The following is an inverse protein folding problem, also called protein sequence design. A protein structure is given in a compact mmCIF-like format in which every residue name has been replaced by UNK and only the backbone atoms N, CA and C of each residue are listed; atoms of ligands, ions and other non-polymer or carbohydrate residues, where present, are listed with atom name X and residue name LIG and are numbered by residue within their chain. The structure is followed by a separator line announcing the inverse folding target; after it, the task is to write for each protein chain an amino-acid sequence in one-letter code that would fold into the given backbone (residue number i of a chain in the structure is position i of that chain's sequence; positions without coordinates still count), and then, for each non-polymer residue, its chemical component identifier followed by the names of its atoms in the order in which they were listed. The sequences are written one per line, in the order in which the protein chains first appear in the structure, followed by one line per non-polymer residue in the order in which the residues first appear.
data_IF_923914203225
#
_entry.id   IF_923914203225
#
_cell.length_a   1.000
_cell.length_b   1.000
_cell.length_c   1.000
_cell.angle_alpha   90.00
_cell.angle_beta   90.00
_cell.angle_gamma   90.00
#
_symmetry.space_group_name_H-M   'P 1'
#
loop_
_entity.id
_entity.type
_entity.pdbx_description
1 polymer ?
#
# COMPACT_ATOMS: atom_id res chain seq x y z
N UNK A 1 14.48 19.39 12.40
CA UNK A 1 15.70 18.61 11.81
C UNK A 1 15.90 17.22 11.02
N UNK A 2 16.02 16.14 11.65
CA UNK A 2 15.75 14.54 12.07
C UNK A 2 14.37 14.14 11.62
N UNK A 3 13.25 15.42 11.26
CA UNK A 3 12.04 15.60 10.87
C UNK A 3 11.66 15.30 9.66
N UNK A 4 12.75 16.22 8.55
CA UNK A 4 12.74 16.59 7.74
C UNK A 4 13.81 15.60 6.58
N UNK A 5 15.16 14.58 7.79
CA UNK A 5 15.61 13.69 7.23
C UNK A 5 14.62 12.88 6.86
N UNK A 6 13.85 12.23 7.72
CA UNK A 6 12.92 11.17 7.14
C UNK A 6 11.71 11.60 6.40
N UNK A 7 11.23 12.49 5.98
CA UNK A 7 10.26 13.06 5.27
C UNK A 7 11.16 12.59 3.77
N UNK A 8 12.56 12.98 3.69
CA UNK A 8 12.95 13.25 2.18
C UNK A 8 13.49 11.74 2.57
N UNK A 9 12.88 10.62 3.02
CA UNK A 9 13.65 8.90 3.32
C UNK A 9 12.16 8.49 1.53
N UNK A 10 10.98 9.34 2.01
CA UNK A 10 10.46 8.65 0.79
C UNK A 10 9.87 9.72 -0.78
N UNK A 11 10.93 10.84 -0.83
CA UNK A 11 10.44 11.76 -1.51
C UNK A 11 10.32 11.29 -3.06
N UNK A 12 11.27 10.28 -3.55
CA UNK A 12 10.70 9.65 -4.90
C UNK A 12 9.60 8.27 -5.14
N UNK A 13 9.11 8.24 -3.52
CA UNK A 13 7.80 7.36 -3.77
C UNK A 13 6.43 7.65 -3.73
N UNK A 14 5.75 6.70 -5.01
CA UNK A 14 4.35 7.36 -4.40
C UNK A 14 3.86 6.11 -3.51
N UNK A 15 2.61 6.18 -3.19
CA UNK A 15 2.07 4.67 -2.32
C UNK A 15 2.69 3.01 -2.84
N UNK A 16 2.84 3.11 -3.82
CA UNK A 16 3.11 1.84 -3.98
C UNK A 16 4.55 1.59 -3.66
N UNK A 17 5.25 2.39 -4.14
CA UNK A 17 7.10 2.64 -3.19
C UNK A 17 7.16 2.81 -1.86
N UNK A 18 5.99 3.64 -0.93
CA UNK A 18 6.06 3.65 0.43
C UNK A 18 5.73 2.54 0.84
N UNK A 19 4.64 1.74 0.52
CA UNK A 19 4.08 0.21 1.11
C UNK A 19 4.96 -0.29 1.11
N UNK A 20 5.92 -1.05 -0.38
CA UNK A 20 6.31 -1.77 -0.56
C UNK A 20 7.94 -1.57 -0.38
N UNK A 21 8.52 -0.35 0.49
CA UNK A 21 9.55 -0.29 1.03
C UNK A 21 10.66 0.78 0.05
N UNK A 22 10.64 0.82 -1.38
CA UNK A 22 11.04 0.97 -2.01
C UNK A 22 10.93 2.66 -2.60
N UNK A 23 11.61 3.91 -2.32
CA UNK A 23 11.90 4.90 -2.75
C UNK A 23 11.35 4.67 -4.09
N UNK A 24 10.59 4.76 -4.93
CA UNK A 24 10.64 4.83 -5.87
C UNK A 24 9.50 5.28 -6.56
N UNK A 25 8.65 5.88 -8.13
CA UNK A 25 7.85 5.69 -7.95
C UNK A 25 7.08 4.53 -8.90
N UNK A 26 6.37 3.75 -8.38
CA UNK A 26 5.92 2.13 -8.83
C UNK A 26 4.68 2.73 -9.54
N UNK A 27 4.82 1.09 -10.23
CA UNK A 27 3.11 1.26 -11.33
C UNK A 27 2.97 -0.41 -11.10
N UNK A 28 2.00 -0.85 -10.56
CA UNK A 28 0.80 -1.84 -10.99
C UNK A 28 1.04 -2.74 -11.80
N UNK A 29 1.33 -3.43 -12.26
CA UNK A 29 1.44 -4.33 -13.73
C UNK A 29 0.08 -4.53 -14.10
N UNK A 30 -0.34 -4.80 -15.57
CA UNK A 30 -1.33 -4.27 -16.02
C UNK A 30 -2.39 -3.23 -15.68
N UNK A 31 -2.17 -2.48 -14.93
CA UNK A 31 -3.04 -1.25 -14.57
C UNK A 31 -3.52 -0.14 -15.95
N UNK A 32 -4.38 0.04 -16.18
CA UNK A 32 -4.51 0.31 -17.15
C UNK A 32 -4.78 0.22 -18.48
N UNK A 33 -4.84 -1.47 -18.49
CA UNK A 33 -5.54 -2.23 -19.25
C UNK A 33 -6.96 -2.95 -18.76
N UNK A 34 -7.50 -4.20 -19.60
CA UNK A 34 -8.89 -4.42 -19.54
C UNK A 34 -8.65 -5.23 -18.17
N UNK A 35 -7.56 -5.47 -17.18
CA UNK A 35 -7.29 -6.90 -16.67
C UNK A 35 -7.92 -6.03 -15.40
N UNK A 36 -8.21 -7.57 -14.55
CA UNK A 36 -9.14 -7.73 -13.30
C UNK A 36 -8.22 -6.69 -12.18
N UNK A 37 -8.84 -6.86 -10.97
CA UNK A 37 -8.13 -5.90 -9.97
C UNK A 37 -7.52 -7.99 -9.35
N UNK A 38 -7.91 -8.56 -9.41
CA UNK A 38 -7.54 -10.76 -9.22
C UNK A 38 -6.05 -10.37 -9.87
N UNK A 39 -6.11 -10.04 -11.28
CA UNK A 39 -4.75 -10.19 -12.08
C UNK A 39 -3.66 -9.68 -11.75
N UNK A 40 -4.06 -8.12 -11.39
CA UNK A 40 -3.37 -7.41 -10.70
C UNK A 40 -2.42 -7.63 -9.55
N UNK A 41 -3.40 -8.09 -8.20
CA UNK A 41 -2.74 -8.79 -7.18
C UNK A 41 -2.13 -10.29 -7.22
N UNK A 42 -2.54 -10.77 -8.51
CA UNK A 42 -1.41 -11.72 -8.82
C UNK A 42 -0.06 -11.52 -9.12
N UNK A 43 -0.23 -10.49 -9.90
CA UNK A 43 1.04 -9.88 -10.49
C UNK A 43 2.07 -9.63 -9.56
N UNK A 44 1.31 -8.58 -8.18
CA UNK A 44 2.44 -8.34 -7.27
C UNK A 44 2.18 -9.23 -6.29
N UNK A 45 1.59 -10.68 -5.92
CA UNK A 45 2.58 -12.11 -5.39
C UNK A 45 3.66 -12.47 -6.40
N UNK A 46 3.79 -12.04 -7.51
CA UNK A 46 4.58 -12.88 -8.15
C UNK A 46 5.86 -12.14 -8.19
N UNK A 47 5.58 -10.46 -8.40
CA UNK A 47 6.65 -9.64 -8.59
C UNK A 47 7.10 -9.52 -7.44
N UNK A 48 6.25 -9.42 -5.87
CA UNK A 48 7.41 -8.82 -5.30
C UNK A 48 7.20 -9.82 -3.83
N UNK A 49 6.74 -10.98 -4.89
CA UNK A 49 6.78 -12.63 -3.10
C UNK A 49 5.42 -12.27 -2.03
N UNK A 50 4.49 -11.05 -2.59
CA UNK A 50 3.14 -10.92 -1.40
C UNK A 50 2.85 -11.70 -0.88
N UNK A 51 2.47 -11.93 0.30
CA UNK A 51 1.74 -13.41 0.69
C UNK A 51 0.26 -12.92 1.54
N UNK A 52 -0.78 -13.54 0.48
CA UNK A 52 -2.03 -12.77 0.65
C UNK A 52 -2.56 -13.80 2.46
N UNK A 53 -2.73 -12.64 2.95
CA UNK A 53 -4.03 -12.78 4.54
C UNK A 53 -4.92 -12.79 4.98
N UNK A 54 -5.15 -13.06 6.07
CA UNK A 54 -6.82 -12.51 6.59
C UNK A 54 -6.53 -11.50 7.05
N UNK A 55 -7.38 -10.33 7.83
CA UNK A 55 -7.19 -9.61 8.65
C UNK A 55 -7.00 -10.29 9.97
N UNK A 56 -7.78 -11.16 10.49
CA UNK A 56 -7.68 -11.61 11.48
C UNK A 56 -6.09 -11.98 12.00
N UNK A 57 -5.52 -12.51 10.72
CA UNK A 57 -3.97 -13.14 11.05
C UNK A 57 -2.84 -12.24 10.91
N UNK A 58 -3.09 -10.64 11.10
CA UNK A 58 -2.17 -9.94 11.74
C UNK A 58 -1.82 -9.63 12.71
N UNK A 59 -0.85 -9.34 12.93
CA UNK A 59 0.04 -9.72 13.87
C UNK A 59 1.33 -8.43 14.39
N UNK A 60 1.51 -7.23 15.35
CA UNK A 60 2.60 -6.95 15.80
C UNK A 60 3.66 -7.44 15.49
N UNK A 61 4.98 -6.64 14.70
CA UNK A 61 6.23 -7.33 14.23
C UNK A 61 6.35 -7.81 12.90
N UNK A 62 5.28 -7.61 12.31
CA UNK A 62 5.27 -7.80 10.80
C UNK A 62 4.72 -7.13 10.31
N UNK A 63 5.08 -6.41 9.05
CA UNK A 63 4.14 -5.60 8.03
C UNK A 63 3.60 -6.05 7.21
N UNK A 64 2.23 -5.22 7.05
CA UNK A 64 1.85 -5.66 6.08
C UNK A 64 1.16 -4.37 4.86
N UNK A 65 0.63 -4.79 4.03
CA UNK A 65 0.11 -4.15 2.45
C UNK A 65 -1.30 -4.61 1.93
N UNK A 66 -2.09 -3.00 1.85
CA UNK A 66 -3.24 -3.72 1.24
C UNK A 66 -3.30 -2.91 0.45
N UNK A 67 -3.69 -3.44 -1.46
CA UNK A 67 -3.98 -2.73 -2.98
C UNK A 67 -5.21 -2.68 -2.74
N UNK A 68 -5.86 -1.23 -3.05
CA UNK A 68 -6.91 -1.15 -4.03
C UNK A 68 -7.35 -0.88 -5.23
N UNK A 69 -8.17 -0.89 -6.13
CA UNK A 69 -8.28 -0.04 -7.28
C UNK A 69 -9.52 0.57 -7.00
N UNK A 70 -8.81 1.65 -7.64
CA UNK A 70 -10.53 2.45 -8.30
C UNK A 70 -10.67 2.95 -9.87
N UNK A 71 -11.48 4.25 -9.87
CA UNK A 71 -11.53 4.38 -11.35
C UNK A 71 -10.46 4.48 -12.16
N UNK A 72 -9.58 5.72 -12.22
CA UNK A 72 -8.63 5.68 -12.48
C UNK A 72 -7.24 6.01 -12.21
N UNK A 73 -7.18 4.95 -11.09
CA UNK A 73 -6.07 5.01 -10.39
C UNK A 73 -5.99 3.67 -9.00
N UNK A 74 -5.15 3.40 -8.62
CA UNK A 74 -4.84 2.78 -7.37
C UNK A 74 -4.32 2.90 -6.36
N UNK A 75 -4.47 2.19 -5.35
CA UNK A 75 -3.70 2.97 -4.35
C UNK A 75 -3.83 1.79 -3.20
N UNK A 76 -2.51 1.86 -2.42
CA UNK A 76 -1.88 1.32 -1.20
C UNK A 76 -1.73 1.94 -0.11
N UNK A 77 -1.77 1.04 1.12
CA UNK A 77 -1.65 1.34 2.40
C UNK A 77 -0.51 0.35 3.21
N UNK A 78 0.29 1.18 4.41
CA UNK A 78 1.02 -0.05 4.78
C UNK A 78 0.80 -0.01 6.34
N UNK A 79 0.58 -1.00 7.01
CA UNK A 79 0.81 -1.32 8.03
C UNK A 79 1.97 -1.73 8.55
N UNK A 80 2.82 -0.93 9.35
CA UNK A 80 4.28 -1.10 9.91
C UNK A 80 3.96 -2.15 11.28
N UNK A 81 5.35 -2.45 11.19
CA UNK A 81 5.61 -2.96 12.17
C UNK A 81 4.94 -2.88 13.97
N UNK A 82 4.71 -1.77 13.93
CA UNK A 82 4.02 -1.19 15.41
C UNK A 82 2.71 -0.93 14.84
N UNK A 83 2.61 -2.04 14.24
CA UNK A 83 0.63 -1.77 14.25
C UNK A 83 0.27 -0.95 13.44
N UNK A 84 0.06 0.23 13.52
CA UNK A 84 -0.20 1.26 12.84
C UNK A 84 -0.15 1.88 11.00
N UNK A 85 -1.22 2.11 10.74
CA UNK A 85 -1.50 2.01 9.48
C UNK A 85 -1.04 3.55 8.63
N UNK A 86 -0.52 3.28 7.83
CA UNK A 86 -0.08 5.06 6.63
C UNK A 86 -0.04 4.67 5.64
N UNK A 87 -0.10 5.67 5.07
CA UNK A 87 -0.18 5.72 3.58
C UNK A 87 0.14 6.61 2.68
N UNK A 88 0.85 7.25 1.91
CA UNK A 88 1.59 8.01 1.05
C UNK A 88 1.00 8.43 -0.27
N UNK A 89 -0.12 9.52 0.05
CA UNK A 89 -1.39 9.90 -1.40
C UNK A 89 -0.51 10.92 -1.97
N UNK A 90 0.50 10.13 -3.57
CA UNK A 90 0.77 10.12 -4.75
C UNK A 90 2.50 10.91 -4.21
N UNK A 91 2.52 12.04 -4.55
CA UNK A 91 3.48 13.07 -4.49
C UNK A 91 3.53 13.38 -2.75
N UNK A 92 2.38 13.33 -2.05
CA UNK A 92 2.52 14.13 -0.44
C UNK A 92 3.41 12.93 0.25
N UNK A 93 3.37 13.75 1.73
CA UNK A 93 4.17 13.04 2.59
C UNK A 93 3.67 11.59 2.96
N UNK A 94 3.97 11.09 3.75
CA UNK A 94 3.34 9.73 4.54
C UNK A 94 2.35 10.91 5.65
N UNK A 95 1.46 9.64 5.91
CA UNK A 95 0.54 10.55 6.91
C UNK A 95 -0.14 9.13 7.14
N UNK A 96 -0.59 9.28 8.80
CA UNK A 96 -1.57 8.06 9.01
C UNK A 96 -2.77 7.81 8.50
N UNK A 97 -3.27 6.98 8.59
CA UNK A 97 -4.60 6.65 7.60
C UNK A 97 -5.33 5.82 8.86
N UNK A 98 -6.64 5.71 8.89
CA UNK A 98 -7.45 4.58 9.88
C UNK A 98 -7.51 3.64 9.29
N UNK A 99 -7.74 2.17 10.38
CA UNK A 99 -8.21 0.88 9.31
C UNK A 99 -9.13 0.71 9.11
N UNK A 100 -10.69 1.84 9.37
CA UNK A 100 -11.57 1.87 9.47
C UNK A 100 -11.74 2.32 7.60
N UNK A 101 -10.34 3.33 7.22
CA UNK A 101 -10.67 4.04 5.94
C UNK A 101 -10.11 2.86 5.38
N UNK A 102 -9.23 2.18 5.14
CA UNK A 102 -8.29 0.95 4.99
C UNK A 102 -8.68 0.34 3.93
N UNK A 103 -10.09 -0.53 5.00
CA UNK A 103 -10.88 -1.22 4.42
C UNK A 103 -12.42 -0.81 4.36
N UNK A 104 -12.56 0.29 4.04
CA UNK A 104 -13.97 0.84 3.97
C UNK A 104 -14.01 1.02 2.37
N UNK A 105 -15.59 1.92 2.15
CA UNK A 105 -15.44 2.04 0.86
C UNK A 105 -15.08 3.27 0.10
N UNK A 106 -13.88 3.97 1.10
CA UNK A 106 -12.82 4.88 0.47
C UNK A 106 -11.95 4.76 1.49
N UNK A 107 -10.93 5.28 0.98
CA UNK A 107 -9.63 5.49 1.83
C UNK A 107 -9.53 6.69 2.59
N UNK A 108 -10.01 7.69 2.36
CA UNK A 108 -9.87 9.25 2.78
C UNK A 108 -11.40 9.99 2.03
N UNK A 109 -11.65 10.91 2.38
CA UNK A 109 -12.51 11.94 2.24
C UNK A 109 -12.55 12.46 0.52
N UNK A 110 -11.21 12.49 0.23
CA UNK A 110 -10.63 13.49 -0.92
C UNK A 110 -10.39 12.24 -2.08
N UNK A 111 -10.64 11.25 -2.03
CA UNK A 111 -10.52 10.17 -2.80
C UNK A 111 -11.95 9.64 -3.37
N UNK A 112 -11.96 8.99 -4.86
CA UNK A 112 -13.16 8.61 -5.24
C UNK A 112 -13.38 7.16 -4.68
N UNK A 113 -14.60 6.45 -4.92
CA UNK A 113 -14.59 5.07 -4.34
C UNK A 113 -14.22 4.26 -5.29
N UNK A 114 -13.41 3.06 -4.59
CA UNK A 114 -13.03 2.16 -5.13
C UNK A 114 -13.85 1.26 -5.74
N UNK A 115 -13.39 0.70 -6.77
CA UNK A 115 -13.72 -0.34 -7.34
C UNK A 115 -13.49 -1.84 -7.00
N UNK A 116 -12.62 -2.10 -6.33
CA UNK A 116 -12.15 -3.46 -6.13
C UNK A 116 -12.13 -3.42 -4.48
N UNK A 117 -12.15 -4.61 -3.60
CA UNK A 117 -12.43 -5.03 -2.49
C UNK A 117 -11.11 -4.79 -1.80
N UNK A 118 -10.46 -4.56 -1.01
CA UNK A 118 -9.58 -4.26 -0.38
C UNK A 118 -8.46 -5.73 -0.61
N UNK A 119 -6.95 -5.75 -1.12
CA UNK A 119 -6.39 -6.95 -1.09
C UNK A 119 -4.83 -6.62 -0.13
N UNK A 120 -4.96 -7.39 0.97
CA UNK A 120 -3.99 -7.62 1.87
C UNK A 120 -3.26 -8.51 1.98
N UNK A 121 -1.83 -8.00 1.99
CA UNK A 121 -0.80 -9.10 1.99
C UNK A 121 -0.01 -8.93 3.15
N UNK A 122 1.03 -9.79 3.59
CA UNK A 122 2.44 -9.87 3.98
C UNK A 122 3.67 -9.36 3.32
N UNK A 123 4.20 -8.38 3.80
CA UNK A 123 5.57 -8.13 3.20
C UNK A 123 6.93 -9.34 3.67
N UNK A 124 6.94 -10.29 3.15
CA UNK A 124 7.85 -10.97 3.16
C UNK A 124 9.05 -9.56 4.17
N UNK A 125 9.26 -10.29 5.15
CA UNK A 125 10.51 -9.80 6.05
C UNK A 125 12.07 -9.31 5.48
N UNK A 126 12.43 -10.14 4.34
CA UNK A 126 13.57 -9.63 3.57
C UNK A 126 13.60 -8.45 2.59
N UNK A 127 12.39 -8.04 2.79
CA UNK A 127 11.71 -6.89 1.88
C UNK A 127 10.83 -5.90 2.43
N UNK A 128 11.30 -5.79 3.78
CA UNK A 128 11.17 -4.79 4.54
C UNK A 128 12.41 -3.60 4.79
N UNK A 129 11.80 -2.53 4.45
CA UNK A 129 12.88 -1.58 4.15
C UNK A 129 12.35 -0.17 5.24
N UNK A 130 12.99 0.53 5.78
CA UNK A 130 12.48 1.49 6.30
C UNK A 130 13.05 2.68 6.32
#
# INVERSE_FOLDING_TARGET
MKGGIIMAKWNSANCMGYALGINKWLRVGYFGTDSSPYEMAKWLIDTYGLKPVKRNEMVLGKVYIVFRLGYDDFHFARRSADGHWRHKPGSYHVRPISEKEVFGPAWTKNTCSYTSRPFLFELPSDKVRY
#
